data_IF_835232190515
#
_entry.id   IF_835232190515
#
_cell.length_a   1.000
_cell.length_b   1.000
_cell.length_c   1.000
_cell.angle_alpha   90.00
_cell.angle_beta   90.00
_cell.angle_gamma   90.00
#
_symmetry.space_group_name_H-M   'P 1'
#
loop_
_entity.id
_entity.type
_entity.pdbx_description
1 polymer ?
#
# COMPACT_ATOMS: atom_id res chain seq x y z
N UNK A 1 45.47 17.57 9.60
CA UNK A 1 44.63 17.69 8.43
C UNK A 1 44.46 15.86 8.44
N UNK A 2 42.84 15.75 8.32
CA UNK A 2 42.24 14.74 7.91
C UNK A 2 42.99 14.54 6.63
N UNK A 3 43.26 12.79 6.39
CA UNK A 3 43.79 12.41 4.99
C UNK A 3 42.89 12.29 3.64
N UNK A 4 42.90 12.82 2.63
CA UNK A 4 41.79 12.93 1.51
C UNK A 4 41.00 11.54 1.85
N UNK A 5 41.47 10.33 1.99
CA UNK A 5 41.21 9.03 2.48
C UNK A 5 39.68 9.28 3.44
N UNK A 6 40.06 9.71 4.22
CA UNK A 6 39.03 10.19 5.59
C UNK A 6 38.00 10.81 4.97
N UNK A 7 38.48 12.17 4.24
CA UNK A 7 37.30 12.74 3.78
C UNK A 7 36.46 12.25 2.57
N UNK A 8 36.99 11.67 1.72
CA UNK A 8 36.21 10.54 0.64
C UNK A 8 35.37 9.57 1.66
N UNK A 9 36.09 8.54 2.55
CA UNK A 9 35.39 7.93 3.19
C UNK A 9 33.72 8.58 3.91
N UNK A 10 34.23 9.70 4.45
CA UNK A 10 33.04 10.22 5.05
C UNK A 10 32.00 10.70 4.45
N UNK A 11 32.25 11.29 2.93
CA UNK A 11 31.53 11.81 2.32
C UNK A 11 30.54 10.33 1.24
N UNK A 12 31.38 9.33 1.13
CA UNK A 12 30.73 7.91 0.74
C UNK A 12 29.38 7.42 1.83
N UNK A 13 29.85 7.25 2.86
CA UNK A 13 28.82 6.87 4.14
C UNK A 13 27.62 7.96 4.20
N UNK A 14 27.96 9.15 3.72
CA UNK A 14 26.87 10.26 4.17
C UNK A 14 25.49 10.18 2.72
N UNK A 15 26.59 10.20 1.52
CA UNK A 15 26.02 9.43 0.58
C UNK A 15 25.24 7.74 0.27
N UNK A 16 25.56 6.88 1.20
CA UNK A 16 25.14 5.33 1.52
C UNK A 16 23.82 5.86 2.07
N UNK A 17 23.86 6.44 3.52
CA UNK A 17 23.31 6.64 4.62
C UNK A 17 21.97 7.50 4.15
N UNK A 18 21.99 8.69 3.14
CA UNK A 18 20.79 9.30 2.11
C UNK A 18 19.97 8.13 1.30
N UNK A 19 21.12 7.25 0.44
CA UNK A 19 20.23 6.84 -0.15
C UNK A 19 19.69 5.73 0.54
N UNK A 20 19.94 4.64 1.65
CA UNK A 20 19.42 4.16 2.29
C UNK A 20 18.29 4.76 2.86
N UNK A 21 18.05 6.23 3.38
CA UNK A 21 17.04 7.01 3.52
C UNK A 21 15.85 6.59 2.77
N UNK A 22 16.19 7.45 1.45
CA UNK A 22 15.29 7.34 0.27
C UNK A 22 14.83 6.05 0.06
N UNK A 23 15.30 4.58 0.11
CA UNK A 23 15.03 3.36 -0.07
C UNK A 23 14.00 3.14 0.88
N UNK A 24 14.24 3.27 2.05
CA UNK A 24 13.01 3.02 3.29
C UNK A 24 11.93 3.54 3.00
N UNK A 25 11.80 4.87 2.77
CA UNK A 25 10.71 5.79 2.27
C UNK A 25 9.94 5.50 1.06
N UNK A 26 10.84 4.98 0.25
CA UNK A 26 9.96 4.32 -1.39
C UNK A 26 9.10 2.80 -0.38
N UNK A 27 10.27 2.42 0.14
CA UNK A 27 9.01 0.69 0.80
C UNK A 27 8.48 1.03 1.18
N UNK A 28 8.13 2.01 2.28
CA UNK A 28 7.06 2.72 3.83
C UNK A 28 5.65 3.11 1.99
N UNK A 29 6.04 3.72 1.16
CA UNK A 29 5.07 4.52 0.37
C UNK A 29 4.49 2.96 -0.41
N UNK A 30 5.56 1.79 -1.15
CA UNK A 30 4.76 1.19 -1.88
C UNK A 30 4.27 -0.16 -0.98
N UNK A 31 4.54 -0.08 0.74
CA UNK A 31 4.01 -0.88 1.32
C UNK A 31 2.52 0.01 1.70
N UNK A 32 2.49 1.03 1.72
CA UNK A 32 0.93 1.29 1.88
C UNK A 32 0.48 1.78 1.18
N UNK A 33 0.34 1.52 -0.42
CA UNK A 33 -0.33 1.51 -1.87
C UNK A 33 -0.95 0.21 -1.70
N UNK A 34 0.02 -0.67 -1.41
CA UNK A 34 -0.99 -2.42 -1.91
C UNK A 34 -1.54 -2.33 -0.39
N UNK A 35 -1.50 -2.28 0.69
CA UNK A 35 -1.92 -2.30 1.85
C UNK A 35 -3.46 -1.69 1.67
N UNK A 36 -3.34 -0.10 0.90
CA UNK A 36 -4.80 0.37 0.84
C UNK A 36 -5.87 -0.12 -0.03
N UNK A 37 -4.51 -0.99 -1.09
CA UNK A 37 -5.60 -1.26 -2.39
C UNK A 37 -5.86 -2.61 -2.02
N UNK A 38 -5.39 -3.42 -1.24
CA UNK A 38 -5.64 -4.78 -0.92
C UNK A 38 -7.13 -4.65 0.31
N UNK A 39 -6.70 -3.56 1.49
CA UNK A 39 -8.01 -3.72 2.40
C UNK A 39 -9.21 -3.06 1.81
N UNK A 40 -9.20 -2.00 0.71
CA UNK A 40 -10.31 -1.78 0.10
C UNK A 40 -11.07 -2.48 -0.61
N UNK A 41 -9.97 -2.91 -1.28
CA UNK A 41 -10.57 -4.09 -2.60
C UNK A 41 -11.63 -5.11 -1.32
N UNK A 42 -10.93 -5.85 -0.21
CA UNK A 42 -11.74 -6.59 0.62
C UNK A 42 -12.62 -6.35 1.39
N UNK A 43 -12.59 -4.58 1.50
CA UNK A 43 -13.77 -4.11 2.39
C UNK A 43 -15.08 -4.14 0.98
N UNK A 44 -14.54 -3.88 0.17
CA UNK A 44 -15.61 -3.37 -0.99
C UNK A 44 -16.05 -5.20 -1.34
N UNK A 45 -15.27 -6.16 -0.86
CA UNK A 45 -15.66 -7.57 -1.31
C UNK A 45 -16.95 -8.19 -0.73
N UNK A 46 -16.31 -8.14 0.80
CA UNK A 46 -17.39 -8.01 1.81
C UNK A 46 -18.64 -7.65 2.31
N UNK A 47 -18.51 -6.51 1.39
CA UNK A 47 -19.71 -5.73 1.13
C UNK A 47 -20.82 -6.24 0.15
N UNK A 48 -20.48 -6.32 -0.88
CA UNK A 48 -20.79 -7.08 -1.83
C UNK A 48 -21.43 -8.54 -2.25
N UNK A 49 -20.51 -9.24 -1.02
CA UNK A 49 -20.96 -10.80 -0.60
C UNK A 49 -21.83 -10.65 0.63
N UNK A 50 -22.28 -9.23 1.14
CA UNK A 50 -23.04 -9.21 2.33
C UNK A 50 -24.77 -8.15 1.56
N UNK A 51 -24.52 -8.03 0.45
CA UNK A 51 -25.73 -7.20 -0.54
C UNK A 51 -26.69 -8.47 -0.68
N UNK A 52 -27.41 -8.25 -0.55
CA UNK A 52 -29.17 -9.26 -0.66
C UNK A 52 -29.19 -9.76 -1.90
N UNK A 53 -28.39 -8.73 -3.46
CA UNK A 53 -28.49 -9.76 -4.97
C UNK A 53 -27.13 -10.41 -4.68
N UNK A 54 -26.03 -10.34 -4.21
CA UNK A 54 -25.38 -11.15 -4.22
C UNK A 54 -24.54 -10.33 -5.73
N UNK A 55 -23.97 -9.54 -5.50
CA UNK A 55 -23.26 -8.30 -6.61
C UNK A 55 -21.94 -8.88 -7.10
N UNK A 56 -21.85 -8.70 -8.45
CA UNK A 56 -20.38 -8.43 -8.84
C UNK A 56 -19.69 -7.27 -9.09
N UNK A 57 -18.36 -7.04 -8.94
CA UNK A 57 -17.38 -5.76 -9.12
C UNK A 57 -17.94 -5.28 -10.41
N UNK A 58 -18.14 -5.62 -11.34
CA UNK A 58 -18.74 -5.45 -12.81
C UNK A 58 -19.95 -4.79 -12.63
N UNK A 59 -21.03 -5.44 -12.45
CA UNK A 59 -21.88 -4.88 -11.90
C UNK A 59 -21.97 -3.16 -11.22
N UNK A 60 -20.98 -3.07 -10.18
CA UNK A 60 -20.57 -2.03 -9.27
C UNK A 60 -20.40 -1.07 -10.47
N UNK A 61 -18.84 -1.66 -11.15
CA UNK A 61 -18.21 -0.52 -12.21
C UNK A 61 -19.65 -0.29 -13.41
N UNK A 62 -20.84 -0.99 -14.00
CA UNK A 62 -21.38 -0.49 -14.83
C UNK A 62 -22.53 0.13 -14.20
N UNK A 63 -23.09 0.45 -12.96
CA UNK A 63 -24.09 1.00 -12.42
C UNK A 63 -23.31 2.32 -12.06
N UNK A 64 -22.15 3.00 -11.41
CA UNK A 64 -22.05 3.70 -11.67
C UNK A 64 -21.25 4.71 -12.81
N UNK A 65 -20.75 3.96 -13.86
CA UNK A 65 -20.87 4.42 -15.02
C UNK A 65 -22.51 5.18 -15.95
N UNK A 66 -23.65 3.94 -15.23
CA UNK A 66 -25.07 4.48 -15.52
C UNK A 66 -25.66 5.60 -14.61
N UNK A 67 -25.10 5.59 -13.43
CA UNK A 67 -25.14 6.71 -12.80
C UNK A 67 -24.67 8.45 -13.34
N UNK A 68 -23.40 7.89 -13.71
CA UNK A 68 -22.83 9.09 -14.01
C UNK A 68 -23.43 9.52 -15.49
N UNK A 69 -23.47 8.64 -16.24
CA UNK A 69 -24.31 8.64 -17.62
C UNK A 69 -25.69 9.68 -17.53
N UNK A 70 -26.55 9.33 -16.16
CA UNK A 70 -27.88 10.03 -16.01
C UNK A 70 -27.31 11.37 -15.10
N UNK A 71 -26.71 12.02 -14.35
CA UNK A 71 -25.84 12.85 -13.85
C UNK A 71 -25.67 13.63 -15.25
N UNK A 72 -24.96 13.66 -16.30
CA UNK A 72 -24.54 13.74 -17.40
C UNK A 72 -25.73 14.58 -18.42
N UNK A 73 -26.47 13.37 -18.57
CA UNK A 73 -28.02 14.24 -19.06
C UNK A 73 -28.63 15.59 -18.18
N UNK A 74 -28.66 15.24 -16.64
CA UNK A 74 -29.38 16.13 -15.68
C UNK A 74 -28.44 17.54 -16.00
N UNK A 75 -27.35 17.87 -15.89
CA UNK A 75 -26.27 18.45 -16.49
C UNK A 75 -26.71 19.29 -17.65
N UNK A 76 -26.36 18.41 -18.42
CA UNK A 76 -26.64 18.97 -20.07
C UNK A 76 -27.82 20.01 -20.31
N UNK A 77 -28.98 19.31 -19.35
CA UNK A 77 -30.53 19.88 -19.47
C UNK A 77 -30.07 21.45 -18.71
N UNK A 78 -29.07 21.99 -18.12
CA UNK A 78 -29.06 22.88 -17.40
C UNK A 78 -29.12 24.43 -19.16
N UNK A 79 -29.83 25.39 -18.75
CA UNK A 79 -29.95 25.92 -19.83
C UNK A 79 -28.44 27.14 -19.75
N UNK A 80 -27.65 27.02 -18.99
CA UNK A 80 -26.76 27.86 -19.20
C UNK A 80 -25.46 27.42 -20.82
N UNK A 81 -26.15 26.13 -20.98
CA UNK A 81 -25.63 25.81 -22.62
C UNK A 81 -26.05 25.89 -23.31
N UNK A 82 -27.83 26.75 -23.15
CA UNK A 82 -28.27 26.69 -24.18
C UNK A 82 -27.75 28.55 -24.99
N UNK A 83 -26.93 27.97 -25.88
CA UNK A 83 -26.21 29.03 -26.59
C UNK A 83 -27.26 30.18 -27.30
N UNK A 84 -28.25 29.85 -27.22
CA UNK A 84 -29.65 30.86 -27.92
C UNK A 84 -30.06 31.67 -27.28
N UNK A 85 -29.65 31.90 -25.62
CA UNK A 85 -30.34 32.84 -25.31
C UNK A 85 -29.00 34.14 -24.93
N UNK A 86 -27.96 33.64 -25.35
CA UNK A 86 -26.75 34.84 -26.08
C UNK A 86 -26.64 35.14 -27.24
N UNK A 87 -27.30 34.64 -28.28
CA UNK A 87 -27.86 35.19 -29.62
C UNK A 87 -28.07 36.37 -29.74
N UNK A 88 -28.96 36.91 -29.19
CA UNK A 88 -29.59 38.37 -29.64
C UNK A 88 -28.27 39.57 -28.72
N UNK A 89 -27.42 39.19 -27.67
CA UNK A 89 -26.43 39.78 -27.19
C UNK A 89 -24.97 39.67 -28.22
N UNK A 90 -25.10 38.77 -28.84
CA UNK A 90 -23.93 38.41 -29.68
C UNK A 90 -23.69 39.29 -30.97
N UNK A 91 -25.46 39.36 -31.07
CA UNK A 91 -25.67 40.10 -32.30
C UNK A 91 -25.58 41.86 -32.26
N UNK A 92 -25.89 42.02 -30.39
CA UNK A 92 -25.68 43.59 -30.10
C UNK A 92 -24.11 44.25 -29.92
N UNK A 93 -23.26 43.12 -29.57
CA UNK A 93 -21.97 42.93 -29.63
C UNK A 93 -21.45 43.44 -30.64
N UNK A 94 -21.55 42.70 -31.64
CA UNK A 94 -20.88 43.19 -33.43
C UNK A 94 -21.19 44.27 -33.57
N UNK A 95 -22.75 44.57 -33.62
CA UNK A 95 -23.01 45.91 -33.98
C UNK A 95 -22.20 47.18 -33.18
N UNK A 96 -22.34 47.17 -31.67
CA UNK A 96 -21.18 47.70 -30.73
C UNK A 96 -19.78 47.83 -31.11
N UNK A 97 -19.36 46.60 -31.94
CA UNK A 97 -17.86 46.59 -32.31
C UNK A 97 -17.62 47.72 -33.50
N UNK A 98 -18.71 47.32 -34.17
CA UNK A 98 -19.09 48.21 -35.83
C UNK A 98 -18.82 49.67 -35.36
N UNK A 99 -19.72 50.26 -34.73
CA UNK A 99 -20.09 51.38 -34.14
C UNK A 99 -18.62 52.13 -33.58
N UNK A 100 -18.07 51.15 -32.54
CA UNK A 100 -16.68 51.84 -31.99
C UNK A 100 -15.47 51.98 -33.26
N UNK A 101 -15.19 51.18 -34.19
CA UNK A 101 -14.47 50.99 -35.25
C UNK A 101 -14.82 52.69 -36.00
N UNK A 102 -15.49 52.73 -36.25
CA UNK A 102 -16.53 54.11 -36.58
C UNK A 102 -16.50 55.16 -35.93
N UNK A 103 -16.64 55.32 -34.80
CA UNK A 103 -15.79 56.01 -33.88
C UNK A 103 -14.95 56.73 -33.87
N UNK A 104 -13.86 55.58 -33.80
CA UNK A 104 -12.02 55.53 -33.71
C UNK A 104 -11.74 56.51 -35.20
N UNK A 105 -12.34 55.83 -36.43
CA UNK A 105 -11.77 55.91 -37.57
C UNK A 105 -12.45 57.88 -37.48
N UNK A 106 -13.54 58.29 -36.88
CA UNK A 106 -13.99 59.58 -37.12
C UNK A 106 -13.33 60.42 -36.38
N UNK A 107 -12.76 59.93 -35.02
CA UNK A 107 -11.98 60.23 -33.92
C UNK A 107 -10.34 60.79 -34.61
N UNK A 108 -9.52 59.62 -35.31
CA UNK A 108 -8.37 60.13 -35.76
C UNK A 108 -8.21 61.16 -37.02
N UNK A 109 -9.54 60.82 -38.12
CA UNK A 109 -9.59 62.15 -39.32
C UNK A 109 -9.65 63.36 -38.43
N UNK A 110 -10.50 63.47 -37.45
CA UNK A 110 -10.87 65.13 -36.66
C UNK A 110 -9.51 65.46 -36.18
N UNK A 111 -8.47 64.47 -35.69
CA UNK A 111 -7.21 64.84 -34.62
C UNK A 111 -7.81 65.36 -33.60
N UNK A 112 -8.65 64.35 -33.02
CA UNK A 112 -8.85 64.30 -31.49
C UNK A 112 -8.26 63.41 -30.48
N UNK A 113 -7.58 62.63 -31.55
CA UNK A 113 -6.69 61.59 -30.85
C UNK A 113 -5.22 61.59 -31.83
N UNK A 114 -4.04 61.47 -30.94
CA UNK A 114 -3.01 60.92 -31.97
C UNK A 114 -2.64 59.89 -31.65
N UNK A 115 -2.19 59.34 -32.87
CA UNK A 115 -1.94 58.28 -33.22
C UNK A 115 -0.78 57.74 -32.38
N UNK A 116 0.38 58.21 -31.37
CA UNK A 116 0.97 57.81 -30.82
C UNK A 116 0.53 57.08 -29.44
N UNK A 117 -0.37 57.29 -28.96
CA UNK A 117 -1.99 57.01 -27.68
C UNK A 117 -2.30 55.33 -27.87
N UNK A 118 -1.80 54.21 -28.73
CA UNK A 118 -2.31 52.67 -29.04
C UNK A 118 -1.31 51.84 -28.26
N UNK A 119 -0.71 52.63 -27.14
CA UNK A 119 0.34 51.32 -26.81
C UNK A 119 -0.42 50.93 -24.85
N UNK A 120 -1.64 51.88 -24.42
CA UNK A 120 -2.17 51.36 -23.06
C UNK A 120 -2.98 50.72 -22.82
N UNK A 121 -3.17 50.43 -22.16
CA UNK A 121 -4.27 48.97 -21.94
C UNK A 121 -5.82 49.75 -22.58
N UNK A 122 -6.76 48.94 -23.15
CA UNK A 122 -7.54 48.73 -23.87
C UNK A 122 -8.78 50.00 -23.01
N UNK A 123 -9.58 48.82 -22.01
CA UNK A 123 -10.44 49.46 -21.30
C UNK A 123 -11.01 50.62 -21.02
N UNK A 124 -9.57 50.96 -20.08
CA UNK A 124 -9.28 52.20 -19.16
C UNK A 124 -9.47 53.35 -20.65
N UNK A 125 -8.99 53.14 -22.02
CA UNK A 125 -8.65 54.20 -22.04
C UNK A 125 -10.18 54.46 -22.95
N UNK A 126 -10.84 53.28 -23.49
CA UNK A 126 -12.37 53.61 -24.18
C UNK A 126 -12.73 54.60 -23.49
N UNK A 127 -13.14 53.93 -22.16
CA UNK A 127 -14.16 55.06 -21.50
C UNK A 127 -13.66 56.41 -21.31
N UNK A 128 -12.30 56.81 -21.68
CA UNK A 128 -11.85 58.21 -21.38
C UNK A 128 -12.24 58.84 -22.46
N UNK A 129 -12.02 58.16 -23.76
CA UNK A 129 -11.93 58.72 -24.75
C UNK A 129 -13.43 59.02 -25.19
N UNK A 130 -14.29 58.39 -25.06
CA UNK A 130 -15.87 58.56 -25.31
C UNK A 130 -16.26 59.69 -24.47
N UNK A 131 -16.30 59.84 -23.14
CA UNK A 131 -16.06 61.05 -22.00
C UNK A 131 -15.72 62.52 -22.51
N UNK A 132 -14.33 62.55 -22.77
CA UNK A 132 -13.75 63.41 -23.73
C UNK A 132 -14.78 63.68 -24.73
N UNK A 133 -15.05 63.32 -25.49
CA UNK A 133 -15.68 63.65 -27.34
C UNK A 133 -17.16 63.53 -26.71
N UNK A 134 -18.15 62.74 -25.32
CA UNK A 134 -19.09 63.61 -25.27
C UNK A 134 -18.85 65.04 -24.31
N UNK A 135 -18.19 65.08 -23.81
CA UNK A 135 -17.81 66.74 -23.42
C UNK A 135 -17.63 67.46 -24.25
N UNK A 136 -16.92 67.34 -25.09
CA UNK A 136 -16.82 68.34 -26.67
C UNK A 136 -17.81 68.05 -27.74
N UNK A 137 -18.94 67.16 -27.70
CA UNK A 137 -20.47 67.47 -28.16
C UNK A 137 -21.56 68.56 -27.53
N UNK A 138 -21.43 68.28 -26.05
CA UNK A 138 -21.69 69.24 -24.99
C UNK A 138 -21.43 70.32 -25.12
N UNK A 139 -20.30 70.87 -25.46
CA UNK A 139 -19.74 72.18 -25.31
C UNK A 139 -20.27 72.86 -26.90
N UNK A 140 -20.40 72.29 -27.29
CA UNK A 140 -20.56 72.89 -29.20
C UNK A 140 -21.90 73.16 -29.04
N UNK A 141 -22.98 72.28 -28.20
CA UNK A 141 -24.47 73.09 -28.11
C UNK A 141 -24.84 74.42 -27.61
N UNK A 142 -23.58 74.93 -26.96
CA UNK A 142 -23.66 76.25 -25.78
C UNK A 142 -22.94 77.35 -26.31
N UNK A 143 -21.66 77.24 -27.24
CA UNK A 143 -21.53 78.76 -27.50
C UNK A 143 -20.98 78.84 -28.89
N UNK A 144 -21.49 79.30 -30.24
CA UNK A 144 -20.99 79.13 -31.73
C UNK A 144 -20.12 79.72 -31.69
N UNK A 145 -19.54 80.64 -31.51
CA UNK A 145 -17.77 81.19 -31.80
C UNK A 145 -16.69 81.16 -31.62
N UNK A 146 -16.25 80.62 -32.27
CA UNK A 146 -15.01 80.29 -33.25
C UNK A 146 -14.09 78.82 -32.77
N UNK A 147 -13.88 78.24 -33.57
CA UNK A 147 -12.85 76.99 -33.97
C UNK A 147 -13.61 75.97 -34.05
N UNK A 148 -13.26 75.36 -35.24
CA UNK A 148 -14.22 74.32 -35.51
C UNK A 148 -14.80 73.86 -34.81
N UNK A 149 -16.31 73.33 -35.60
CA UNK A 149 -17.38 72.55 -34.64
C UNK A 149 -16.76 70.98 -35.04
N UNK A 150 -17.41 70.65 -33.93
CA UNK A 150 -16.89 68.77 -33.95
C UNK A 150 -18.20 68.52 -34.95
N UNK A 151 -17.66 68.06 -35.39
CA UNK A 151 -18.70 67.15 -36.78
C UNK A 151 -19.54 66.85 -36.35
N UNK A 152 -20.59 67.08 -36.61
CA UNK A 152 -22.29 66.65 -35.89
C UNK A 152 -22.32 65.46 -36.40
N UNK A 153 -21.66 64.69 -37.43
CA UNK A 153 -21.84 63.25 -37.70
C UNK A 153 -21.07 62.55 -36.30
N UNK A 154 -19.92 62.66 -35.43
CA UNK A 154 -19.45 62.26 -34.96
C UNK A 154 -20.28 62.22 -33.64
N UNK A 155 -20.83 63.19 -33.32
CA UNK A 155 -22.02 63.29 -31.93
C UNK A 155 -23.33 62.66 -31.97
N UNK A 156 -23.94 62.27 -32.85
CA UNK A 156 -24.91 61.52 -33.39
C UNK A 156 -24.34 59.97 -33.38
N UNK A 157 -23.14 59.39 -34.15
CA UNK A 157 -22.45 58.27 -33.93
C UNK A 157 -22.29 57.97 -32.63
N UNK A 158 -21.91 58.88 -31.60
CA UNK A 158 -21.71 58.55 -30.20
C UNK A 158 -23.07 58.16 -29.08
N UNK A 159 -23.68 59.48 -29.58
CA UNK A 159 -25.02 58.92 -29.35
C UNK A 159 -25.99 57.47 -29.21
N UNK A 160 -25.73 57.17 -30.77
CA UNK A 160 -26.36 55.98 -31.13
C UNK A 160 -25.19 54.47 -30.73
N UNK A 161 -23.76 54.83 -30.42
CA UNK A 161 -23.04 53.95 -29.79
C UNK A 161 -23.83 53.78 -28.04
N UNK A 162 -23.87 55.03 -27.48
CA UNK A 162 -24.44 54.93 -25.94
C UNK A 162 -25.33 54.56 -25.80
N UNK A 163 -26.42 54.58 -26.61
CA UNK A 163 -27.95 53.88 -26.79
C UNK A 163 -27.69 52.22 -26.96
N UNK A 164 -27.06 51.91 -27.72
CA UNK A 164 -26.62 50.65 -27.75
C UNK A 164 -25.89 49.39 -27.19
N UNK A 165 -24.91 50.84 -26.51
CA UNK A 165 -24.30 50.00 -25.18
C UNK A 165 -25.00 49.73 -23.46
N UNK A 166 -25.90 51.13 -23.36
CA UNK A 166 -26.95 50.44 -22.58
C UNK A 166 -27.86 50.02 -22.79
N UNK A 167 -28.44 49.26 -23.64
CA UNK A 167 -29.37 48.44 -24.41
C UNK A 167 -28.68 47.11 -23.82
N UNK A 168 -27.30 46.89 -24.78
CA UNK A 168 -26.78 45.68 -24.06
C UNK A 168 -26.66 45.33 -22.65
N UNK A 169 -26.19 46.38 -21.95
CA UNK A 169 -26.15 46.34 -20.70
C UNK A 169 -27.18 45.88 -19.98
N UNK A 170 -28.50 46.77 -20.32
CA UNK A 170 -29.44 46.25 -19.74
C UNK A 170 -30.07 44.72 -20.06
N UNK A 171 -29.87 44.37 -21.06
CA UNK A 171 -29.99 43.22 -21.80
C UNK A 171 -29.70 41.97 -21.19
N UNK A 172 -27.94 41.97 -20.80
CA UNK A 172 -27.12 41.19 -20.32
C UNK A 172 -27.61 41.48 -18.61
N UNK A 173 -28.23 42.70 -17.89
CA UNK A 173 -28.65 42.37 -16.40
C UNK A 173 -29.92 41.68 -16.78
N UNK A 174 -30.20 41.65 -17.31
CA UNK A 174 -31.71 40.80 -17.33
C UNK A 174 -31.66 39.57 -17.37
N UNK A 175 -30.72 39.40 -18.69
CA UNK A 175 -30.18 37.45 -18.78
C UNK A 175 -30.00 37.12 -17.25
N UNK A 176 -29.07 37.74 -16.52
CA UNK A 176 -27.99 37.39 -15.53
C UNK A 176 -29.04 37.30 -14.58
N UNK A 177 -30.26 37.82 -14.28
CA UNK A 177 -31.46 38.32 -13.14
C UNK A 177 -32.06 36.99 -13.01
N UNK A 178 -32.48 36.68 -14.85
CA UNK A 178 -33.42 35.22 -15.61
C UNK A 178 -32.25 34.63 -14.88
N UNK A 179 -31.35 34.07 -15.60
CA UNK A 179 -29.99 33.08 -15.41
C UNK A 179 -30.56 32.94 -13.49
N UNK A 180 -29.94 33.63 -12.54
CA UNK A 180 -29.75 33.71 -11.32
C UNK A 180 -31.32 32.98 -10.56
N UNK A 181 -32.68 33.76 -11.11
CA UNK A 181 -33.80 33.26 -10.57
C UNK A 181 -34.02 31.71 -10.75
N UNK A 182 -33.72 31.81 -12.36
CA UNK A 182 -33.80 30.24 -12.46
C UNK A 182 -32.43 29.00 -12.31
N UNK A 183 -31.64 29.44 -12.17
CA UNK A 183 -30.78 28.74 -11.27
C UNK A 183 -30.89 28.18 -9.71
N UNK A 184 -31.52 29.03 -9.23
CA UNK A 184 -32.02 28.84 -7.93
C UNK A 184 -32.76 27.26 -8.22
N UNK A 185 -33.97 27.35 -8.71
CA UNK A 185 -35.12 26.54 -8.80
C UNK A 185 -34.99 25.16 -9.33
N UNK A 186 -34.07 25.38 -10.73
CA UNK A 186 -33.14 24.01 -11.49
C UNK A 186 -32.90 23.22 -10.77
N UNK A 187 -31.13 24.54 -9.99
CA UNK A 187 -30.39 23.62 -9.50
C UNK A 187 -31.52 23.05 -8.34
N UNK A 188 -32.47 23.62 -7.68
CA UNK A 188 -32.60 22.85 -6.42
C UNK A 188 -33.62 21.08 -6.70
N UNK A 189 -34.49 21.61 -8.33
CA UNK A 189 -35.09 20.75 -8.69
C UNK A 189 -33.83 19.29 -9.22
N UNK A 190 -33.09 19.56 -9.70
CA UNK A 190 -31.63 18.73 -10.70
C UNK A 190 -30.90 18.31 -9.17
N UNK A 191 -30.95 18.55 -8.01
CA UNK A 191 -30.21 18.37 -6.91
C UNK A 191 -30.93 17.16 -5.96
N UNK A 192 -32.46 17.45 -6.25
CA UNK A 192 -33.51 16.18 -5.67
C UNK A 192 -33.39 15.30 -6.90
N UNK A 193 -33.32 15.58 -7.90
CA UNK A 193 -33.62 13.90 -8.92
C UNK A 193 -32.14 13.71 -9.09
N UNK A 194 -30.92 14.29 -8.81
CA UNK A 194 -29.93 13.51 -8.88
C UNK A 194 -29.86 12.68 -7.04
N UNK A 195 -30.26 12.99 -6.50
CA UNK A 195 -30.40 12.44 -4.10
C UNK A 195 -31.23 11.45 -5.10
N UNK A 196 -32.55 11.30 -5.66
CA UNK A 196 -33.20 10.21 -6.02
C UNK A 196 -32.80 9.26 -6.90
N UNK A 197 -32.28 9.57 -7.99
CA UNK A 197 -31.49 8.63 -8.79
C UNK A 197 -30.31 7.80 -8.41
N UNK A 198 -29.10 8.79 -7.31
CA UNK A 198 -29.19 8.02 -5.91
C UNK A 198 -29.28 6.68 -5.51
N UNK A 199 -30.64 6.94 -4.52
CA UNK A 199 -30.88 6.54 -3.21
C UNK A 199 -31.78 5.13 -4.49
N UNK A 200 -32.14 5.55 -5.86
CA UNK A 200 -32.60 4.08 -6.59
C UNK A 200 -31.25 3.35 -7.11
N UNK A 201 -30.17 4.07 -7.11
CA UNK A 201 -29.39 3.00 -7.68
C UNK A 201 -28.62 2.31 -6.91
N UNK A 202 -28.57 0.77 -7.22
CA UNK A 202 -27.78 -0.47 -6.88
C UNK A 202 -26.63 0.36 -6.14
N UNK A 203 -26.35 -0.52 -5.35
CA UNK A 203 -24.45 -0.27 -4.46
C UNK A 203 -24.06 0.92 -4.55
N UNK A 204 -24.98 1.97 -4.36
CA UNK A 204 -24.20 3.56 -4.05
C UNK A 204 -23.57 3.74 -3.22
N UNK A 205 -23.67 3.45 -1.68
CA UNK A 205 -22.47 3.07 -0.75
C UNK A 205 -21.25 3.13 -1.76
N UNK A 206 -20.87 2.40 -2.50
CA UNK A 206 -19.82 1.72 -2.58
C UNK A 206 -19.11 2.54 -3.93
N UNK A 207 -20.01 3.10 -4.09
CA UNK A 207 -19.17 4.24 -5.28
C UNK A 207 -18.22 4.78 -4.69
N UNK A 208 -18.21 5.61 -3.48
CA UNK A 208 -17.22 6.74 -2.81
C UNK A 208 -16.16 5.71 -2.93
N UNK A 209 -16.02 4.28 -2.63
CA UNK A 209 -15.14 3.15 -2.67
C UNK A 209 -14.22 3.26 -3.71
N UNK A 210 -14.65 3.15 -5.01
CA UNK A 210 -14.42 2.65 -6.41
C UNK A 210 -13.67 4.14 -6.93
N UNK A 211 -14.42 5.29 -6.24
CA UNK A 211 -13.82 6.35 -6.78
C UNK A 211 -12.39 6.87 -6.23
N UNK A 212 -12.39 6.55 -4.45
CA UNK A 212 -11.12 6.70 -4.14
C UNK A 212 -9.97 5.28 -4.94
N UNK A 213 -10.83 4.39 -4.79
CA UNK A 213 -9.53 3.28 -5.93
C UNK A 213 -9.37 3.97 -7.18
N UNK A 214 -10.20 4.38 -8.10
CA UNK A 214 -9.49 4.65 -8.95
C UNK A 214 -8.82 6.20 -9.11
N UNK A 215 -8.96 7.09 -7.93
CA UNK A 215 -8.26 8.50 -8.37
C UNK A 215 -6.89 7.44 -7.34
N UNK A 216 -6.75 6.49 -6.71
CA UNK A 216 -5.19 5.79 -6.45
C UNK A 216 -4.95 5.09 -7.19
N UNK A 217 -5.46 5.03 -8.42
CA UNK A 217 -4.78 4.08 -9.61
C UNK A 217 -4.70 2.79 -9.17
N UNK A 218 -5.58 2.03 -8.22
CA UNK A 218 -5.51 0.86 -7.65
C UNK A 218 -6.55 -0.20 -8.00
N UNK A 219 -7.45 0.35 -9.06
CA UNK A 219 -8.70 -0.47 -9.82
C UNK A 219 -8.56 -1.84 -9.67
N UNK A 220 -7.02 -2.09 -10.52
CA UNK A 220 -5.94 -3.42 -10.83
C UNK A 220 -6.89 -4.30 -9.57
N UNK A 221 -6.45 -4.19 -8.50
CA UNK A 221 -6.59 -4.56 -7.19
C UNK A 221 -8.25 -5.39 -6.80
N UNK A 222 -9.27 -4.43 -7.51
CA UNK A 222 -10.49 -5.09 -7.42
C UNK A 222 -10.88 -6.01 -8.15
N UNK A 223 -10.24 -6.20 -9.30
CA UNK A 223 -10.60 -7.44 -10.11
C UNK A 223 -9.58 -8.66 -9.46
N UNK A 224 -8.28 -8.89 -8.21
CA UNK A 224 -8.09 -10.02 -7.85
C UNK A 224 -9.14 -10.20 -7.30
N UNK A 225 -8.59 -11.81 -7.23
CA UNK A 225 -9.48 -13.15 -6.25
C UNK A 225 -9.18 -12.75 -4.98
N UNK A 226 -10.05 -13.06 -4.17
CA UNK A 226 -10.18 -12.41 -2.67
C UNK A 226 -8.54 -13.61 -1.79
N UNK A 227 -8.37 -14.41 -1.82
CA UNK A 227 -7.17 -15.36 -1.53
C UNK A 227 -5.95 -14.61 -2.03
N UNK A 228 -5.69 -14.06 -3.44
CA UNK A 228 -5.17 -12.97 -3.74
C UNK A 228 -5.00 -12.00 -2.63
N UNK A 229 -5.76 -11.38 -2.78
CA UNK A 229 -5.63 -10.01 -1.86
C UNK A 229 -5.42 -10.07 -0.63
N UNK A 230 -6.23 -11.72 0.29
CA UNK A 230 -5.53 -11.73 1.46
C UNK A 230 -3.53 -11.83 1.29
N UNK A 231 -3.41 -12.78 0.57
CA UNK A 231 -2.02 -13.46 0.41
C UNK A 231 -1.37 -11.99 0.29
N UNK A 232 -1.09 -11.52 -0.34
CA UNK A 232 -0.97 -9.97 -0.38
C UNK A 232 -0.42 -9.17 0.55
N UNK A 233 -1.72 -9.23 0.97
CA UNK A 233 -2.01 -7.77 2.46
C UNK A 233 -0.81 -8.69 3.75
N UNK A 234 -1.01 -10.40 3.45
CA UNK A 234 -0.09 -11.12 4.43
C UNK A 234 1.40 -10.94 4.34
N UNK A 235 1.94 -10.95 2.69
CA UNK A 235 3.07 -10.90 2.04
C UNK A 235 3.37 -8.74 2.82
N UNK A 236 2.84 -8.16 2.17
CA UNK A 236 3.37 -6.69 2.68
C UNK A 236 3.14 -6.23 4.34
N UNK A 237 2.31 -7.00 5.02
CA UNK A 237 2.35 -6.98 6.47
C UNK A 237 3.22 -7.45 7.07
N UNK A 238 4.27 -8.86 6.58
CA UNK A 238 5.21 -9.25 6.51
C UNK A 238 6.42 -8.36 6.10
N UNK A 239 6.74 -7.88 5.14
CA UNK A 239 7.65 -6.63 5.00
C UNK A 239 7.35 -5.63 5.85
N UNK A 240 5.97 -5.05 6.20
CA UNK A 240 6.36 -3.94 6.96
C UNK A 240 6.66 -4.16 8.36
N UNK A 241 6.49 -5.21 9.12
CA UNK A 241 7.28 -6.06 10.14
C UNK A 241 8.62 -5.82 9.97
N UNK A 242 8.99 -6.19 8.79
CA UNK A 242 10.81 -6.06 8.97
C UNK A 242 11.14 -4.67 8.54
N UNK A 243 10.07 -4.32 8.01
CA UNK A 243 10.85 -2.46 7.62
C UNK A 243 11.07 -1.78 9.18
N UNK A 244 9.84 -1.99 9.92
CA UNK A 244 10.08 -1.09 11.15
C UNK A 244 11.08 -1.76 11.92
N UNK A 245 11.57 -3.10 11.93
CA UNK A 245 13.07 -3.78 12.70
C UNK A 245 14.14 -2.71 12.17
N UNK A 246 14.14 -2.62 10.60
CA UNK A 246 15.13 -1.99 9.77
C UNK A 246 15.54 -0.53 10.52
N UNK A 247 14.05 0.03 10.21
CA UNK A 247 13.86 1.87 10.60
C UNK A 247 14.46 1.82 12.44
N UNK A 248 14.65 1.05 13.17
CA UNK A 248 14.69 1.00 14.25
C UNK A 248 15.94 0.89 14.97
N UNK A 249 16.77 -0.26 13.95
CA UNK A 249 18.18 -0.50 13.61
C UNK A 249 19.05 1.19 13.01
N UNK A 250 18.47 1.57 11.88
CA UNK A 250 18.65 2.47 11.34
C UNK A 250 18.88 4.36 12.50
N UNK A 251 17.77 3.39 13.18
CA UNK A 251 17.48 4.81 13.91
C UNK A 251 18.92 5.04 15.44
N UNK A 252 19.05 3.47 15.41
CA UNK A 252 19.83 3.15 16.61
C UNK A 252 21.41 3.37 15.82
N UNK A 253 21.78 4.07 14.48
CA UNK A 253 22.94 4.13 14.49
C UNK A 253 24.25 2.58 14.53
N UNK A 254 23.89 1.56 14.50
CA UNK A 254 24.31 0.38 14.80
C UNK A 254 24.43 0.26 13.19
N UNK A 255 25.80 0.88 12.99
CA UNK A 255 26.76 0.77 11.25
C UNK A 255 27.22 -0.12 10.96
N UNK A 256 26.50 -1.52 11.27
CA UNK A 256 27.13 -2.63 10.60
C UNK A 256 25.86 -3.49 9.57
N UNK A 257 24.53 -2.71 9.03
CA UNK A 257 23.96 -2.55 8.23
C UNK A 257 24.43 -2.63 6.66
N UNK A 258 25.36 -3.49 6.03
CA UNK A 258 25.66 -4.27 4.77
C UNK A 258 24.39 -3.80 3.99
N UNK A 259 24.59 -2.69 2.65
CA UNK A 259 23.49 -3.06 1.56
C UNK A 259 22.52 -3.92 1.34
N UNK A 260 23.42 -5.03 1.11
CA UNK A 260 23.15 -6.21 1.15
C UNK A 260 21.95 -6.76 1.88
N UNK A 261 22.19 -6.13 2.95
CA UNK A 261 20.94 -6.34 4.42
C UNK A 261 19.83 -5.68 4.35
N UNK A 262 20.08 -4.54 4.08
CA UNK A 262 19.42 -3.85 3.76
C UNK A 262 18.22 -3.66 2.55
N UNK A 263 18.34 -4.23 1.98
CA UNK A 263 17.89 -4.66 0.79
C UNK A 263 16.73 -6.06 0.61
N UNK A 264 17.77 -7.25 1.05
CA UNK A 264 16.90 -8.51 1.37
C UNK A 264 16.27 -8.47 2.88
N UNK A 265 16.23 -7.86 3.96
CA UNK A 265 15.43 -7.97 5.19
C UNK A 265 13.93 -7.80 4.97
N UNK A 266 13.70 -7.11 4.06
CA UNK A 266 12.11 -7.11 4.16
C UNK A 266 11.66 -7.97 2.73
N UNK A 267 12.58 -8.41 2.22
CA UNK A 267 11.89 -9.73 1.78
C UNK A 267 12.26 -11.12 2.49
N UNK A 268 12.84 -11.04 3.72
CA UNK A 268 12.67 -12.20 4.29
C UNK A 268 11.55 -12.26 5.14
N UNK A 269 11.12 -10.85 5.41
CA UNK A 269 10.09 -10.95 6.66
C UNK A 269 8.81 -11.13 5.40
N UNK A 270 8.93 -10.55 4.18
CA UNK A 270 7.36 -11.82 2.84
C UNK A 270 7.54 -12.87 2.81
N UNK A 271 8.57 -13.60 2.80
CA UNK A 271 8.84 -14.96 2.75
C UNK A 271 8.43 -15.43 4.17
N UNK A 272 9.02 -14.95 5.43
CA UNK A 272 8.49 -15.81 6.24
C UNK A 272 7.00 -15.41 6.58
N UNK A 273 6.17 -14.49 6.37
CA UNK A 273 4.88 -14.29 6.61
C UNK A 273 4.21 -15.15 5.60
N UNK A 274 4.64 -15.35 3.93
CA UNK A 274 4.15 -16.19 2.97
C UNK A 274 4.02 -17.50 4.02
N UNK A 275 5.28 -18.11 4.57
CA UNK A 275 5.56 -19.74 4.94
C UNK A 275 4.40 -19.95 6.09
N UNK A 276 4.33 -18.79 7.05
CA UNK A 276 3.65 -18.71 7.72
C UNK A 276 1.89 -19.18 7.84
N UNK A 277 1.73 -18.04 6.63
CA UNK A 277 0.24 -17.80 5.81
C UNK A 277 -0.28 -19.58 5.81
N UNK A 278 0.61 -20.29 4.86
CA UNK A 278 0.80 -21.44 4.16
C UNK A 278 0.56 -22.69 4.97
N UNK A 279 1.40 -22.24 6.24
CA UNK A 279 1.11 -23.61 7.69
C UNK A 279 -0.31 -23.09 8.02
N UNK A 280 -0.82 -21.90 8.53
CA UNK A 280 -1.97 -21.76 8.74
C UNK A 280 -3.07 -22.15 8.07
N UNK A 281 -2.93 -22.46 7.14
CA UNK A 281 -4.18 -22.33 5.85
C UNK A 281 -4.08 -23.80 5.95
N UNK A 282 -2.73 -24.87 6.12
CA UNK A 282 -2.66 -26.08 5.69
C UNK A 282 -3.15 -26.76 7.51
N UNK A 283 -2.70 -26.27 8.08
CA UNK A 283 -3.21 -26.57 9.64
C UNK A 283 -4.84 -26.31 9.72
N UNK A 284 -5.70 -25.41 9.08
CA UNK A 284 -6.99 -25.14 8.77
C UNK A 284 -7.59 -25.80 8.29
N UNK A 285 -7.28 -26.63 7.08
CA UNK A 285 -7.70 -27.92 6.72
C UNK A 285 -7.42 -29.28 7.14
N UNK A 286 -6.49 -29.62 7.91
CA UNK A 286 -6.52 -30.47 9.37
C UNK A 286 -7.32 -30.56 10.08
N UNK A 287 -8.07 -29.36 10.74
CA UNK A 287 -8.65 -28.79 11.80
C UNK A 287 -9.99 -29.14 11.35
N UNK A 288 -10.32 -28.65 10.33
CA UNK A 288 -11.76 -28.02 9.77
C UNK A 288 -12.39 -29.05 9.04
N UNK A 289 -11.83 -30.95 9.36
CA UNK A 289 -12.55 -31.62 8.84
C UNK A 289 -14.17 -32.09 8.89
N UNK A 290 -14.90 -31.03 10.02
CA UNK A 290 -16.33 -30.72 10.57
C UNK A 290 -17.05 -30.24 9.73
N UNK A 291 -16.65 -29.55 8.32
CA UNK A 291 -17.60 -28.65 7.38
C UNK A 291 -17.59 -27.22 7.43
N UNK A 292 -17.05 -26.78 8.64
CA UNK A 292 -16.87 -25.13 8.51
C UNK A 292 -16.32 -24.85 7.93
N UNK A 293 -15.76 -24.16 6.55
CA UNK A 293 -15.11 -23.63 5.81
C UNK A 293 -15.40 -21.73 6.66
N UNK A 294 -14.81 -21.16 8.07
CA UNK A 294 -14.64 -20.37 8.59
C UNK A 294 -13.44 -19.44 7.85
N UNK A 295 -13.77 -18.11 7.16
CA UNK A 295 -12.12 -17.45 6.36
C UNK A 295 -11.83 -17.08 7.73
N UNK A 296 -10.51 -16.85 7.76
CA UNK A 296 -9.80 -16.53 8.72
C UNK A 296 -9.69 -14.70 8.77
N UNK A 297 -9.86 -14.25 9.93
CA UNK A 297 -10.21 -12.41 9.65
C UNK A 297 -8.64 -11.96 9.21
N UNK A 298 -8.91 -11.39 7.97
CA UNK A 298 -7.62 -10.86 7.66
C UNK A 298 -6.98 -10.10 8.62
N UNK A 299 -7.06 -9.76 9.62
CA UNK A 299 -6.69 -8.51 10.89
C UNK A 299 -5.96 -9.66 11.29
N UNK A 300 -6.19 -10.90 11.61
CA UNK A 300 -5.68 -11.68 12.58
C UNK A 300 -4.45 -12.22 11.59
N UNK A 301 -4.59 -12.52 10.22
CA UNK A 301 -3.95 -12.57 9.31
C UNK A 301 -2.22 -12.07 9.11
N UNK A 302 -3.11 -10.62 9.34
CA UNK A 302 -2.31 -9.45 8.97
C UNK A 302 -1.23 -9.05 10.66
N UNK A 303 -1.86 -9.27 12.03
CA UNK A 303 -1.00 -9.69 13.09
C UNK A 303 -0.40 -10.52 13.18
N UNK A 304 -0.45 -11.86 12.80
CA UNK A 304 0.55 -13.03 12.63
C UNK A 304 1.77 -12.83 11.44
N UNK A 305 1.41 -11.84 10.13
CA UNK A 305 2.20 -11.45 9.13
C UNK A 305 3.22 -10.27 9.60
N UNK A 306 2.84 -9.15 10.27
CA UNK A 306 3.41 -8.42 11.43
C UNK A 306 4.71 -9.14 12.35
N UNK A 307 3.78 -9.62 12.96
CA UNK A 307 5.06 -10.51 14.09
C UNK A 307 5.69 -11.27 13.49
N UNK A 308 5.40 -12.17 12.13
CA UNK A 308 6.08 -13.37 11.51
C UNK A 308 7.75 -11.78 11.09
N UNK A 309 7.11 -11.15 10.15
CA UNK A 309 8.60 -10.11 9.71
C UNK A 309 9.08 -9.32 10.64
N UNK A 310 8.60 -9.46 11.63
CA UNK A 310 9.12 -8.46 13.23
C UNK A 310 10.11 -9.58 13.82
N UNK A 311 9.75 -10.77 14.02
CA UNK A 311 10.32 -12.20 14.81
C UNK A 311 11.70 -12.40 13.71
N UNK A 312 11.40 -12.35 12.34
CA UNK A 312 11.96 -13.28 11.24
C UNK A 312 13.70 -13.66 11.90
N UNK A 313 14.50 -12.71 11.94
CA UNK A 313 15.50 -13.29 12.52
C UNK A 313 16.00 -14.56 13.09
N UNK A 314 14.57 -14.62 14.44
CA UNK A 314 14.92 -15.08 16.05
C UNK A 314 14.29 -16.16 15.32
N UNK A 315 13.31 -16.39 14.14
CA UNK A 315 12.63 -17.32 14.14
C UNK A 315 12.91 -18.31 13.02
N UNK A 316 13.65 -17.58 12.04
CA UNK A 316 15.00 -18.64 11.35
C UNK A 316 15.88 -18.94 12.27
N UNK A 317 16.78 -18.55 13.05
CA UNK A 317 17.31 -19.04 14.06
C UNK A 317 16.97 -20.31 14.86
N UNK A 318 15.61 -20.44 15.36
CA UNK A 318 14.89 -21.14 16.09
C UNK A 318 14.53 -22.51 14.67
N UNK A 319 13.85 -21.91 13.58
CA UNK A 319 13.82 -22.83 12.72
C UNK A 319 14.77 -23.78 12.21
N UNK A 320 15.91 -23.06 12.32
CA UNK A 320 17.49 -23.89 12.08
C UNK A 320 17.93 -24.64 12.92
N UNK A 321 17.85 -24.36 14.36
CA UNK A 321 17.56 -24.66 15.30
C UNK A 321 17.00 -26.08 15.41
N UNK A 322 15.83 -26.18 15.27
CA UNK A 322 14.45 -26.93 15.35
C UNK A 322 14.72 -28.16 14.13
N UNK A 323 14.93 -27.17 13.00
CA UNK A 323 15.28 -28.60 11.66
C UNK A 323 16.18 -29.06 11.69
N UNK A 324 17.77 -28.35 12.50
CA UNK A 324 19.03 -28.93 12.49
C UNK A 324 18.63 -30.28 13.65
N UNK A 325 17.40 -30.03 14.63
CA UNK A 325 17.41 -31.53 15.31
C UNK A 325 16.58 -32.67 14.62
N UNK A 326 15.56 -31.83 14.36
CA UNK A 326 14.56 -33.14 13.08
C UNK A 326 15.43 -33.59 12.02
N UNK A 327 16.10 -33.00 11.32
CA UNK A 327 16.75 -34.01 10.03
C UNK A 327 18.64 -34.28 10.55
N UNK A 328 19.27 -33.76 11.74
CA UNK A 328 19.99 -34.70 12.52
C UNK A 328 18.96 -35.93 12.78
N UNK A 329 18.66 -36.60 12.33
CA UNK A 329 18.60 -38.46 13.10
C UNK A 329 19.43 -38.27 14.13
N UNK A 330 18.92 -37.91 15.10
CA UNK A 330 20.59 -38.31 15.62
C UNK A 330 21.12 -39.22 16.06
N UNK A 331 21.99 -39.50 15.42
CA UNK A 331 22.62 -40.64 14.89
C UNK A 331 22.97 -41.57 16.69
N UNK A 332 22.38 -42.52 17.27
CA UNK A 332 22.41 -43.13 18.15
C UNK A 332 23.45 -42.04 19.26
N UNK A 333 23.10 -41.15 20.30
CA UNK A 333 24.62 -40.79 20.80
C UNK A 333 24.61 -41.78 22.19
N UNK A 334 24.88 -43.09 21.95
CA UNK A 334 25.12 -43.90 23.34
C UNK A 334 26.00 -43.43 24.20
N UNK A 335 24.74 -43.21 25.15
CA UNK A 335 25.72 -42.67 26.42
C UNK A 335 25.67 -43.81 27.21
N UNK A 336 26.65 -43.74 28.15
CA UNK A 336 26.97 -44.70 29.39
C UNK A 336 26.21 -44.14 31.07
N UNK A 337 25.36 -45.32 31.66
CA UNK A 337 24.91 -44.73 32.34
C UNK A 337 25.78 -44.58 33.50
N UNK A 338 25.48 -43.72 34.72
CA UNK A 338 26.62 -43.64 35.74
C UNK A 338 26.24 -42.80 36.81
N UNK A 339 26.42 -44.33 37.67
CA UNK A 339 25.21 -44.70 39.30
C UNK A 339 23.95 -44.51 39.25
N UNK A 340 23.40 -45.30 37.40
CA UNK A 340 21.94 -45.74 37.56
C UNK A 340 21.48 -46.20 38.92
N UNK A 341 21.98 -47.19 38.98
CA UNK A 341 21.76 -48.52 40.29
C UNK A 341 21.74 -47.65 41.67
N UNK A 342 22.55 -46.60 42.16
CA UNK A 342 22.68 -45.39 42.99
C UNK A 342 20.75 -44.96 42.82
N UNK A 343 20.60 -44.14 41.80
CA UNK A 343 19.92 -43.38 41.48
C UNK A 343 18.53 -43.96 41.77
N UNK A 344 18.33 -45.14 40.82
CA UNK A 344 17.06 -46.34 41.07
C UNK A 344 17.05 -46.23 43.18
N UNK A 345 18.09 -47.02 43.37
CA UNK A 345 17.61 -47.04 44.81
C UNK A 345 17.15 -45.99 45.64
N UNK A 346 17.57 -44.46 45.56
CA UNK A 346 16.93 -43.27 46.18
C UNK A 346 15.74 -43.18 45.65
N UNK A 347 15.37 -43.01 44.68
CA UNK A 347 14.23 -43.32 44.37
C UNK A 347 13.36 -44.29 44.30
N UNK A 348 13.52 -45.29 45.01
CA UNK A 348 12.73 -46.47 45.31
C UNK A 348 12.30 -47.00 44.10
N UNK A 349 12.48 -47.42 43.19
CA UNK A 349 11.67 -47.46 41.64
C UNK A 349 12.30 -48.46 41.58
N UNK A 350 11.21 -49.74 40.99
CA UNK A 350 11.95 -50.91 41.12
C UNK A 350 12.70 -51.26 39.27
N UNK A 351 13.16 -51.89 38.98
CA UNK A 351 13.89 -52.18 37.42
C UNK A 351 12.59 -52.77 36.81
N UNK A 352 12.23 -53.59 36.95
CA UNK A 352 10.86 -54.65 36.25
C UNK A 352 9.75 -53.18 36.30
N UNK A 353 9.68 -52.26 36.80
CA UNK A 353 8.70 -50.95 36.13
C UNK A 353 9.45 -50.45 35.05
N UNK A 354 11.08 -49.72 34.96
CA UNK A 354 11.63 -49.31 34.08
C UNK A 354 11.81 -49.99 32.86
N UNK A 355 11.65 -51.33 32.65
CA UNK A 355 11.73 -52.49 31.76
C UNK A 355 10.25 -52.39 31.16
N UNK A 356 9.10 -52.12 31.81
CA UNK A 356 7.56 -52.35 31.60
C UNK A 356 7.79 -51.00 30.74
N UNK A 357 7.88 -49.62 31.23
CA UNK A 357 7.99 -48.61 30.68
C UNK A 357 8.82 -48.17 28.98
N UNK A 358 9.85 -49.08 29.11
CA UNK A 358 10.62 -48.98 27.79
C UNK A 358 10.49 -50.16 27.08
N UNK A 359 9.58 -51.15 27.26
CA UNK A 359 8.87 -51.97 26.34
C UNK A 359 10.62 -52.86 26.30
N UNK A 360 11.12 -53.27 27.01
CA UNK A 360 12.50 -53.73 26.82
C UNK A 360 12.31 -54.93 28.29
N UNK A 361 13.18 -55.99 27.96
CA UNK A 361 13.70 -57.15 29.05
C UNK A 361 13.91 -57.20 29.87
N UNK A 362 14.52 -56.99 31.22
CA UNK A 362 14.70 -56.55 32.28
C UNK A 362 16.41 -56.74 31.82
N UNK A 363 16.61 -57.52 31.64
CA UNK A 363 17.97 -58.47 31.40
C UNK A 363 18.97 -57.21 30.79
N UNK A 364 18.41 -56.92 29.56
CA UNK A 364 18.39 -55.59 28.94
C UNK A 364 18.85 -54.17 29.63
N UNK A 365 17.76 -53.83 30.74
CA UNK A 365 17.77 -53.10 31.16
C UNK A 365 18.59 -52.68 32.40
N UNK A 366 19.44 -53.73 32.96
CA UNK A 366 20.03 -54.15 34.01
C UNK A 366 21.35 -54.03 33.37
N UNK A 367 21.64 -54.51 32.07
CA UNK A 367 22.78 -53.87 31.25
C UNK A 367 23.37 -52.37 31.40
N UNK A 368 22.28 -51.77 31.29
CA UNK A 368 21.97 -50.49 30.92
C UNK A 368 22.57 -49.44 32.51
N UNK A 369 21.78 -49.95 33.75
CA UNK A 369 21.66 -49.58 34.47
C UNK A 369 23.39 -50.17 35.39
N UNK A 370 24.06 -51.68 34.79
CA UNK A 370 24.75 -51.85 35.13
C UNK A 370 26.36 -51.57 34.86
N UNK A 371 25.80 -50.04 33.59
CA UNK A 371 27.15 -49.72 32.65
C UNK A 371 27.93 -50.70 32.12
N UNK A 372 27.13 -51.77 31.68
CA UNK A 372 27.80 -52.26 30.64
C UNK A 372 27.40 -52.32 28.98
N UNK A 373 26.34 -51.64 28.53
CA UNK A 373 25.76 -51.54 27.26
C UNK A 373 25.02 -49.91 27.55
N UNK A 374 25.39 -49.26 26.47
CA UNK A 374 25.26 -47.83 26.58
C UNK A 374 23.80 -47.94 26.04
N UNK A 375 22.89 -46.39 26.69
CA UNK A 375 21.72 -46.02 26.27
C UNK A 375 21.41 -45.15 25.17
N UNK A 376 20.14 -45.80 24.09
CA UNK A 376 19.74 -44.74 23.30
C UNK A 376 18.95 -43.51 23.88
N UNK A 377 19.03 -42.84 23.27
CA UNK A 377 19.11 -41.30 23.44
C UNK A 377 17.62 -41.60 23.84
N UNK A 378 16.47 -42.06 23.55
CA UNK A 378 14.91 -42.18 23.89
C UNK A 378 14.76 -42.67 25.73
N UNK A 379 16.24 -44.26 25.43
CA UNK A 379 16.31 -44.57 26.89
C UNK A 379 16.49 -43.79 27.87
N UNK A 380 17.86 -43.00 27.43
CA UNK A 380 17.96 -42.17 28.35
C UNK A 380 17.23 -40.78 29.04
N UNK A 381 15.98 -40.41 28.06
CA UNK A 381 15.39 -39.76 28.69
C UNK A 381 14.26 -40.29 29.16
N UNK A 382 13.50 -41.25 29.15
CA UNK A 382 12.46 -42.08 29.84
C UNK A 382 13.03 -42.64 31.08
N UNK A 383 14.54 -43.09 31.00
CA UNK A 383 15.07 -43.10 32.39
C UNK A 383 15.23 -41.93 33.49
N UNK A 384 15.61 -41.23 32.79
CA UNK A 384 15.79 -39.92 33.67
C UNK A 384 14.81 -39.06 34.04
N UNK A 385 13.24 -39.20 33.14
CA UNK A 385 12.24 -39.19 33.18
C UNK A 385 11.61 -39.89 34.85
N UNK A 386 11.75 -41.25 34.41
CA UNK A 386 11.17 -42.11 35.88
C UNK A 386 11.90 -41.99 36.53
N UNK A 387 13.61 -41.72 36.85
CA UNK A 387 14.44 -41.09 38.00
C UNK A 387 14.23 -39.93 38.46
N UNK A 388 13.32 -38.87 37.56
CA UNK A 388 12.99 -37.38 38.31
C UNK A 388 14.63 -36.56 38.10
N UNK A 389 15.26 -37.10 37.45
CA UNK A 389 16.73 -36.38 37.39
C UNK A 389 16.95 -36.12 35.86
N UNK A 390 17.54 -35.05 36.14
CA UNK A 390 18.66 -34.49 34.92
C UNK A 390 19.04 -35.46 33.55
N UNK A 391 19.23 -35.98 32.36
CA UNK A 391 19.72 -36.80 31.45
C UNK A 391 21.40 -36.67 31.94
N UNK A 392 21.91 -35.33 32.28
CA UNK A 392 22.83 -34.78 32.39
C UNK A 392 24.00 -35.68 33.67
N UNK A 393 22.96 -35.84 34.31
CA UNK A 393 23.68 -36.51 35.76
C UNK A 393 23.68 -37.87 35.84
N UNK A 394 22.81 -38.77 35.17
CA UNK A 394 22.88 -39.69 34.74
C UNK A 394 23.37 -40.81 33.85
N UNK A 395 24.22 -40.10 32.73
CA UNK A 395 24.72 -40.31 31.61
C UNK A 395 25.55 -39.56 31.52
N UNK A 396 26.70 -40.66 30.51
CA UNK A 396 28.13 -39.93 30.37
C UNK A 396 28.53 -40.19 29.11
N UNK A 397 29.12 -39.49 28.03
CA UNK A 397 29.98 -39.81 26.57
C UNK A 397 31.05 -41.05 27.27
N UNK A 398 31.59 -41.10 28.38
CA UNK A 398 32.41 -42.29 28.46
C UNK A 398 32.33 -43.51 29.22
N UNK A 399 33.06 -44.46 28.38
CA UNK A 399 32.68 -45.73 29.58
C UNK A 399 33.22 -46.18 30.28
N UNK A 400 32.67 -46.87 31.64
CA UNK A 400 33.24 -46.75 32.52
C UNK A 400 34.59 -47.31 32.69
N UNK A 401 35.78 -47.19 33.22
CA UNK A 401 36.94 -47.58 32.96
C UNK A 401 37.12 -49.03 33.99
N UNK A 402 36.07 -49.53 33.94
CA UNK A 402 36.01 -50.50 35.17
C UNK A 402 35.84 -52.54 35.05
N UNK A 403 35.60 -52.42 33.75
CA UNK A 403 34.90 -53.92 33.22
C UNK A 403 35.01 -54.58 32.04
N UNK A 404 35.64 -53.80 30.78
CA UNK A 404 36.30 -54.47 30.25
C UNK A 404 37.13 -55.62 30.13
N UNK A 405 37.77 -56.36 30.84
CA UNK A 405 38.78 -57.29 31.35
C UNK A 405 37.51 -58.25 31.03
N UNK A 406 38.21 -59.26 29.89
CA UNK A 406 38.50 -60.45 29.61
C UNK A 406 37.22 -61.72 29.44
N UNK A 407 35.75 -60.84 29.13
CA UNK A 407 35.37 -61.98 28.93
C UNK A 407 34.04 -61.56 27.20
N UNK A 408 33.98 -62.09 26.61
CA UNK A 408 33.35 -61.41 25.17
C UNK A 408 33.44 -60.81 23.94
N UNK A 409 34.58 -60.78 23.48
CA UNK A 409 34.83 -59.89 22.38
C UNK A 409 33.81 -60.82 21.47
N UNK A 410 32.54 -60.82 21.05
CA UNK A 410 31.73 -61.40 20.34
C UNK A 410 31.88 -60.79 18.70
N UNK A 411 32.69 -61.43 17.94
CA UNK A 411 32.94 -60.69 16.50
C UNK A 411 32.11 -60.23 16.01
N UNK A 412 30.94 -60.35 16.23
CA UNK A 412 29.53 -59.83 14.98
C UNK A 412 28.94 -58.33 14.68
N UNK A 413 29.46 -57.73 15.48
CA UNK A 413 29.38 -56.05 15.32
C UNK A 413 30.65 -55.59 15.47
N UNK A 414 31.20 -56.04 14.45
CA UNK A 414 31.78 -54.99 13.19
C UNK A 414 31.49 -54.19 12.42
N UNK A 415 31.80 -52.80 13.26
CA UNK A 415 30.93 -51.77 12.55
C UNK A 415 31.40 -51.65 11.11
N UNK A 416 30.87 -51.99 10.11
CA UNK A 416 31.24 -51.61 8.40
C UNK A 416 30.89 -49.68 8.55
N UNK A 417 31.87 -49.59 8.84
CA UNK A 417 32.50 -48.22 8.20
C UNK A 417 32.30 -47.91 6.29
N UNK A 418 31.48 -48.32 5.62
CA UNK A 418 31.77 -48.09 4.41
C UNK A 418 31.25 -46.37 4.32
N UNK A 419 32.29 -45.71 4.22
CA UNK A 419 31.95 -44.57 2.95
C UNK A 419 33.73 -43.81 3.38
N UNK A 420 34.55 -44.32 2.49
CA UNK A 420 36.07 -43.81 1.83
C UNK A 420 34.82 -43.05 0.57
N UNK A 421 34.89 -41.67 0.61
CA UNK A 421 34.69 -40.84 -0.91
C UNK A 421 35.71 -41.43 -1.63
N UNK A 422 35.03 -41.23 -2.89
CA UNK A 422 36.23 -41.30 -4.40
C UNK A 422 37.14 -40.58 -4.46
N UNK A 423 38.11 -40.33 -5.17
CA UNK A 423 38.92 -39.24 -5.49
C UNK A 423 38.12 -38.95 -6.53
N UNK A 424 38.04 -37.68 -6.17
CA UNK A 424 37.02 -36.44 -7.46
C UNK A 424 38.79 -36.57 -8.78
N UNK A 425 38.16 -36.88 -9.49
CA UNK A 425 38.83 -36.89 -11.11
C UNK A 425 39.16 -35.06 -11.20
N UNK A 426 40.28 -34.50 -11.66
CA UNK A 426 39.51 -33.18 -12.37
C UNK A 426 39.33 -32.74 -13.68
N UNK A 427 37.92 -32.19 -13.83
CA UNK A 427 37.52 -31.98 -14.87
C UNK A 427 38.44 -31.36 -16.32
N UNK A 428 37.86 -30.73 -17.16
CA UNK A 428 38.79 -30.48 -18.26
C UNK A 428 39.23 -28.47 -18.88
N UNK A 429 39.99 -28.12 -18.70
CA UNK A 429 39.17 -26.79 -18.66
C UNK A 429 38.76 -26.14 -19.91
N UNK A 430 37.75 -25.29 -20.03
CA UNK A 430 37.44 -24.72 -21.30
C UNK A 430 37.43 -23.35 -20.73
#
# INVERSE_FOLDING_TARGET
MPTIKQLSQRTWQAVLSTAQGLWLFFLYVWVGYIMIGSLGSLQLRDALEAAPEGGTFDQVISSKSEFERKIEIIQKRNPRNDQSMYEEVDLLEVEIQRLWDDIFDQAIKAKIISDQLIEEEPENYYHSLINKVRESCSRSSSQPTSKQPVNSEICTVIQDYSFYVETADQMYIQINQQLSNFESEQEMKDIEEIKRIREQTPFQDLFTTVEFMDELNALSFLQQPREILVLQLTMVMGTLGSLVTMTWLYIRRDTDLGIRRTLFLPLVGSVSAFIIFVFFKAGQLTISSGGGSSSLSPFFLSFVGIISGLLSERAYARMESVGTKFFTVEGDNLRWGVRLRQAIEETGITVTMIANYLGLEEGKINNIIDEVTPATQEQQTLIAACLRRESRELFTDEPPMGQFNNKQRDPSYQYQGDNELPPTTPGPSL
#
